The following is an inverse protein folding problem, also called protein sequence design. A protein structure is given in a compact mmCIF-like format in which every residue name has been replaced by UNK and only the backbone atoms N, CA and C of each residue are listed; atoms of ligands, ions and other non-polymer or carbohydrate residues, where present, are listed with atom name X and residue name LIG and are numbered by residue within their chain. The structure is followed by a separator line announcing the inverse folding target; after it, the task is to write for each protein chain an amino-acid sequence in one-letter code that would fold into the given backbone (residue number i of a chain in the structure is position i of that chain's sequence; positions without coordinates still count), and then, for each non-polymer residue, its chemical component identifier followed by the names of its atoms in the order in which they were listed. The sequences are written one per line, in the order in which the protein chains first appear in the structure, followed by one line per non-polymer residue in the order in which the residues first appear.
data_IF_827149311483
#
_entry.id   IF_827149311483
#
_cell.length_a   1.000
_cell.length_b   1.000
_cell.length_c   1.000
_cell.angle_alpha   90.00
_cell.angle_beta   90.00
_cell.angle_gamma   90.00
#
_symmetry.space_group_name_H-M   'P 1'
#
loop_
_entity.id
_entity.type
_entity.pdbx_description
1 polymer ?
#
# COMPACT_ATOMS: atom_id res chain seq x y z
N UNK A 1 -15.92 2.75 10.68
CA UNK A 1 -15.65 3.75 9.23
C UNK A 1 -14.88 3.12 8.31
N UNK A 2 -16.07 2.62 7.09
CA UNK A 2 -15.76 2.26 6.02
C UNK A 2 -15.02 3.03 4.79
N UNK A 3 -15.99 3.94 4.60
CA UNK A 3 -15.72 5.07 3.70
C UNK A 3 -14.28 5.15 3.84
N UNK A 4 -13.57 5.43 5.39
CA UNK A 4 -12.34 6.09 5.30
C UNK A 4 -11.33 4.79 5.66
N UNK A 5 -11.86 3.45 5.39
CA UNK A 5 -11.00 2.65 5.32
C UNK A 5 -10.38 2.23 3.93
N UNK A 6 -11.43 2.49 2.62
CA UNK A 6 -11.46 2.43 1.17
C UNK A 6 -10.69 2.96 0.84
N UNK A 7 -11.16 4.40 1.10
CA UNK A 7 -10.13 5.42 0.63
C UNK A 7 -8.42 5.69 1.15
N UNK A 8 -8.34 5.03 2.53
CA UNK A 8 -6.89 4.90 2.57
C UNK A 8 -6.20 3.53 2.10
N UNK A 9 -6.75 2.79 1.58
CA UNK A 9 -6.39 2.12 0.87
C UNK A 9 -6.06 2.00 -0.47
N UNK A 10 -7.46 2.67 -1.14
CA UNK A 10 -7.05 3.10 -2.37
C UNK A 10 -6.15 3.92 -2.56
N UNK A 11 -5.44 4.69 -1.51
CA UNK A 11 -4.44 5.42 -1.11
C UNK A 11 -3.06 4.89 -1.41
N UNK A 12 -3.12 4.14 -0.59
CA UNK A 12 -1.85 2.56 -0.76
C UNK A 12 -1.98 2.17 -1.82
N UNK A 13 -2.91 1.52 -2.58
CA UNK A 13 -2.47 1.16 -3.79
C UNK A 13 -1.78 2.04 -4.92
N UNK A 14 -2.60 3.48 -5.04
CA UNK A 14 -2.54 4.05 -5.77
C UNK A 14 -0.55 4.97 -5.50
N UNK A 15 -0.43 4.91 -4.12
CA UNK A 15 0.99 5.28 -3.70
C UNK A 15 1.98 4.11 -4.38
N UNK A 16 1.85 2.67 -4.30
CA UNK A 16 2.35 1.56 -4.65
C UNK A 16 2.56 1.50 -6.42
N UNK A 17 1.65 1.85 -6.90
CA UNK A 17 2.13 1.88 -7.50
C UNK A 17 2.77 2.97 -8.91
N UNK A 18 3.09 4.23 -8.22
CA UNK A 18 3.87 5.22 -8.01
C UNK A 18 5.04 4.87 -8.20
N UNK A 19 5.55 3.58 -7.00
CA UNK A 19 6.38 3.85 -6.69
C UNK A 19 6.88 2.49 -7.53
N UNK A 20 6.30 1.38 -7.87
CA UNK A 20 6.69 0.38 -8.91
C UNK A 20 6.94 0.71 -10.52
N UNK A 21 6.13 1.62 -10.60
CA UNK A 21 6.43 2.93 -12.16
C UNK A 21 7.71 3.49 -12.09
N UNK A 22 8.58 4.43 -11.29
CA UNK A 22 9.16 4.53 -10.71
C UNK A 22 9.29 6.59 -11.18
N UNK A 23 7.70 6.86 -11.16
CA UNK A 23 6.91 8.02 -11.44
C UNK A 23 7.78 9.02 -11.04
N UNK A 24 7.99 10.38 -12.11
CA UNK A 24 8.44 11.12 -11.42
C UNK A 24 7.56 12.32 -10.95
N UNK A 25 6.34 11.30 -10.63
CA UNK A 25 4.87 12.17 -9.52
C UNK A 25 5.32 11.51 -8.48
N UNK A 26 5.95 10.35 -8.09
CA UNK A 26 6.19 10.26 -6.76
C UNK A 26 5.85 10.84 -5.25
N UNK A 27 6.79 11.89 -5.76
CA UNK A 27 6.86 12.80 -4.84
C UNK A 27 7.73 12.18 -3.10
N UNK A 28 7.10 11.85 -2.07
CA UNK A 28 7.78 11.54 -1.43
C UNK A 28 7.21 10.23 -0.65
N UNK A 29 6.45 9.48 -2.06
CA UNK A 29 5.95 7.80 -1.99
C UNK A 29 7.18 7.06 -1.43
N UNK A 30 6.60 6.23 -0.29
CA UNK A 30 7.70 5.57 0.24
C UNK A 30 6.93 4.22 0.52
N UNK A 31 7.28 3.01 0.57
CA UNK A 31 7.04 1.70 0.78
C UNK A 31 6.66 1.99 2.50
N UNK A 32 7.26 2.62 3.16
CA UNK A 32 6.90 2.29 4.33
C UNK A 32 5.69 3.24 4.74
N UNK A 33 5.83 4.36 4.12
CA UNK A 33 3.83 5.10 3.95
C UNK A 33 2.84 4.07 3.14
N UNK A 34 3.04 3.33 1.98
CA UNK A 34 2.17 2.29 1.36
C UNK A 34 1.74 1.48 2.67
N UNK A 35 2.90 0.73 3.64
CA UNK A 35 2.39 -0.51 4.54
C UNK A 35 1.55 0.37 5.50
N UNK A 36 1.90 1.81 5.88
CA UNK A 36 1.17 2.26 7.13
C UNK A 36 -0.45 2.86 6.47
N UNK A 37 -0.39 3.29 5.05
CA UNK A 37 -2.05 3.10 5.04
C UNK A 37 -2.91 1.87 4.74
N UNK A 38 -2.43 0.72 4.38
CA UNK A 38 -2.87 -0.23 3.77
C UNK A 38 -3.31 -0.86 5.24
N UNK A 39 -1.73 -1.21 6.05
CA UNK A 39 -2.44 -1.47 7.78
C UNK A 39 -3.15 -0.37 8.01
N UNK A 40 -3.49 0.72 8.42
CA UNK A 40 -4.30 1.24 8.72
C UNK A 40 -5.79 1.14 7.99
N UNK A 41 -5.88 0.38 6.89
CA UNK A 41 -6.83 0.19 6.08
C UNK A 41 -7.48 -1.36 5.99
N UNK A 42 -6.64 -2.22 6.54
CA UNK A 42 -7.04 -3.65 6.64
C UNK A 42 -8.15 -3.90 6.86
N UNK A 43 -9.04 -3.30 8.24
CA UNK A 43 -10.63 -3.47 8.61
C UNK A 43 -10.71 -5.13 9.18
N UNK A 44 -12.16 -5.32 8.28
CA UNK A 44 -12.34 -6.74 8.78
C UNK A 44 -11.53 -7.99 7.84
N UNK A 45 -11.35 -7.45 6.43
CA UNK A 45 -10.70 -8.02 5.50
C UNK A 45 -11.09 -9.30 5.37
N UNK A 46 -12.85 -9.39 5.83
CA UNK A 46 -13.22 -10.90 5.18
C UNK A 46 -12.45 -11.61 4.02
N UNK A 47 -12.11 -10.95 2.55
CA UNK A 47 -11.65 -11.76 1.36
C UNK A 47 -10.10 -11.91 1.49
N UNK A 48 -9.31 -11.77 2.51
CA UNK A 48 -7.78 -11.38 2.27
C UNK A 48 -6.87 -10.38 2.05
N UNK A 49 -7.72 -9.69 0.86
CA UNK A 49 -7.29 -9.31 -0.19
C UNK A 49 -6.40 -7.82 0.10
N UNK A 50 -6.70 -7.05 1.59
CA UNK A 50 -5.77 -6.59 1.64
C UNK A 50 -4.96 -6.61 2.72
N UNK A 51 -5.21 -7.87 3.43
CA UNK A 51 -3.95 -8.77 3.58
C UNK A 51 -2.69 -8.52 2.66
N UNK A 52 -3.45 -9.73 1.83
CA UNK A 52 -2.08 -10.08 0.39
C UNK A 52 -1.40 -9.14 0.09
N UNK A 53 -2.24 -7.97 0.30
CA UNK A 53 -1.76 -6.67 -0.76
C UNK A 53 -0.40 -6.36 0.36
N UNK A 54 -0.74 -6.02 1.64
CA UNK A 54 0.44 -5.56 2.56
C UNK A 54 1.43 -6.60 2.46
N UNK A 55 1.31 -7.92 2.23
CA UNK A 55 2.42 -9.08 1.70
C UNK A 55 3.04 -9.02 0.53
N UNK A 56 2.36 -8.29 -0.14
CA UNK A 56 3.33 -7.86 -1.52
C UNK A 56 4.26 -6.46 -1.60
N UNK A 57 3.83 -5.67 -0.97
CA UNK A 57 4.40 -4.70 -0.68
C UNK A 57 5.66 -5.01 0.33
N UNK A 58 5.61 -5.67 1.07
CA UNK A 58 6.49 -6.03 2.15
C UNK A 58 7.82 -7.02 0.98
N UNK A 59 7.27 -7.77 0.26
CA UNK A 59 7.57 -8.14 -0.32
C UNK A 59 9.08 -7.52 -1.80
N UNK A 60 7.90 -6.84 -2.18
CA UNK A 60 8.48 -5.64 -3.09
C UNK A 60 9.72 -4.29 -2.30
N UNK A 61 9.18 -4.29 -1.21
CA UNK A 61 10.26 -3.73 -0.28
C UNK A 61 11.12 -3.95 0.05
N UNK A 62 11.23 -5.32 -0.02
CA UNK A 62 13.04 -5.94 0.26
C UNK A 62 13.48 -6.65 -0.75
N UNK A 63 13.02 -6.67 -1.87
CA UNK A 63 13.58 -6.62 -3.31
C UNK A 63 13.92 -5.28 -4.25
N UNK A 64 13.73 -4.09 -3.65
CA UNK A 64 13.84 -3.39 -3.93
C UNK A 64 15.36 -2.66 -3.06
N UNK A 65 15.12 -2.93 -1.81
CA UNK A 65 15.99 -3.05 -1.01
C UNK A 65 17.94 -3.73 -1.42
N UNK A 66 17.79 -4.54 -2.07
CA UNK A 66 18.84 -5.20 -2.67
C UNK A 66 19.47 -4.65 -3.83
#
# INVERSE_FOLDING_TARGET
GTASEDMRFASAVAEFALLLRGSEHRGQASFDNVLALARGARGEDDQGHRGEFIDLVEAAKTLRSQ
#
